data_IF_938991378879
#
_entry.id   IF_938991378879
#
_cell.length_a   1.000
_cell.length_b   1.000
_cell.length_c   1.000
_cell.angle_alpha   90.00
_cell.angle_beta   90.00
_cell.angle_gamma   90.00
#
_symmetry.space_group_name_H-M   'P 1'
#
loop_
_entity.id
_entity.type
_entity.pdbx_description
1 polymer ?
#
# COMPACT_ATOMS: atom_id res chain seq x y z
N UNK A 1 -1.94 0.34 -17.64
CA UNK A 1 -2.67 -0.51 -16.70
C UNK A 1 -3.90 -0.80 -15.85
N UNK A 2 -4.86 -1.60 -15.28
CA UNK A 2 -5.96 -1.14 -14.95
C UNK A 2 -6.14 -1.12 -12.96
N UNK A 3 -7.25 -0.50 -12.69
CA UNK A 3 -7.04 -0.38 -11.48
C UNK A 3 -7.02 -2.14 -10.51
N UNK A 4 -7.90 -2.86 -11.02
CA UNK A 4 -8.21 -4.53 -10.62
C UNK A 4 -6.56 -5.18 -10.70
N UNK A 5 -6.07 -4.80 -12.06
CA UNK A 5 -4.84 -5.45 -12.43
C UNK A 5 -3.25 -4.90 -11.29
N UNK A 6 -3.90 -3.69 -10.84
CA UNK A 6 -2.73 -3.14 -9.49
C UNK A 6 -3.05 -3.77 -8.53
N UNK A 7 -4.34 -4.03 -8.21
CA UNK A 7 -4.62 -4.73 -6.90
C UNK A 7 -4.13 -5.93 -6.63
N UNK A 8 -4.70 -6.76 -7.96
CA UNK A 8 -3.94 -7.97 -7.74
C UNK A 8 -2.24 -8.13 -7.62
N UNK A 9 -1.78 -7.38 -8.61
CA UNK A 9 -0.25 -7.37 -8.44
C UNK A 9 -0.08 -7.01 -6.69
N UNK A 10 -0.32 -6.17 -6.05
CA UNK A 10 0.14 -5.44 -4.71
C UNK A 10 -0.42 -6.99 -3.98
N UNK A 11 -1.33 -7.48 -4.06
CA UNK A 11 -1.77 -8.54 -3.22
C UNK A 11 -0.66 -9.71 -3.68
N UNK A 12 -0.28 -9.90 -4.75
CA UNK A 12 0.44 -11.12 -4.77
C UNK A 12 1.92 -10.81 -4.39
N UNK A 13 2.31 -8.91 -4.84
CA UNK A 13 3.61 -9.10 -4.18
C UNK A 13 3.78 -9.13 -2.72
N UNK A 14 2.88 -8.47 -2.05
CA UNK A 14 2.54 -8.34 -0.88
C UNK A 14 2.03 -9.71 0.52
N UNK A 15 1.34 -10.22 -0.52
CA UNK A 15 0.29 -11.17 0.19
C UNK A 15 1.12 -12.18 1.19
N UNK A 16 2.57 -12.04 1.25
CA UNK A 16 3.28 -12.76 2.46
C UNK A 16 3.79 -11.97 3.73
N UNK A 17 3.96 -10.27 3.60
CA UNK A 17 4.25 -9.25 4.67
C UNK A 17 3.17 -9.17 5.42
N UNK A 18 2.50 -10.04 6.17
CA UNK A 18 1.49 -10.21 7.15
C UNK A 18 -0.03 -8.54 6.80
N UNK A 19 -0.64 -9.34 5.61
CA UNK A 19 -1.66 -7.96 5.34
C UNK A 19 -2.73 -8.28 4.18
N UNK A 20 -3.51 -7.76 4.05
CA UNK A 20 -4.84 -7.21 2.85
C UNK A 20 -4.66 -6.20 2.39
N UNK A 21 -5.13 -6.15 0.78
CA UNK A 21 -5.12 -5.44 0.27
C UNK A 21 -6.92 -5.59 -0.25
N UNK A 22 -7.54 -3.79 0.08
CA UNK A 22 -8.44 -3.92 -0.27
C UNK A 22 -8.68 -2.89 -1.67
N UNK A 23 -9.58 -2.65 -2.34
CA UNK A 23 -9.71 -2.10 -3.60
C UNK A 23 -11.19 -1.36 -3.41
N UNK A 24 -11.47 -0.32 -2.64
CA UNK A 24 -12.24 0.73 -3.32
C UNK A 24 -12.16 1.62 -4.30
N UNK A 25 -12.91 2.42 -4.82
CA UNK A 25 -13.28 3.02 -6.14
C UNK A 25 -12.16 3.64 -6.61
N UNK A 26 -11.49 4.59 -6.02
CA UNK A 26 -10.45 5.28 -5.98
C UNK A 26 -9.30 4.77 -4.98
N UNK A 27 -9.14 4.15 -4.16
CA UNK A 27 -8.74 3.76 -3.08
C UNK A 27 -8.17 2.39 -3.28
N UNK A 28 -7.06 2.25 -2.84
CA UNK A 28 -5.94 1.14 -2.36
C UNK A 28 -5.87 1.13 -0.79
N UNK A 29 -6.80 0.37 0.33
CA UNK A 29 -6.38 0.27 1.26
C UNK A 29 -5.26 -0.56 1.61
N UNK A 30 -4.29 -0.75 2.28
CA UNK A 30 -3.75 -1.68 2.99
C UNK A 30 -4.05 -2.29 4.60
N UNK A 31 -4.27 -3.08 4.89
CA UNK A 31 -4.66 -3.92 6.62
C UNK A 31 -3.39 -4.71 6.65
N UNK A 32 -2.53 -4.23 7.30
CA UNK A 32 -1.51 -4.87 7.77
C UNK A 32 -1.69 -5.71 9.39
N UNK A 33 -1.68 -6.76 9.65
CA UNK A 33 -1.49 -7.59 10.61
C UNK A 33 -0.27 -7.49 11.79
N UNK A 34 -0.73 -6.36 12.81
CA UNK A 34 0.22 -6.34 13.59
C UNK A 34 0.44 -7.55 14.03
N UNK A 35 1.70 -8.56 14.22
CA UNK A 35 1.59 -9.26 15.34
C UNK A 35 1.57 -8.67 16.95
N UNK A 36 1.02 -9.62 17.45
CA UNK A 36 0.53 -9.22 18.69
C UNK A 36 1.60 -8.32 19.54
N UNK A 37 0.93 -7.10 20.35
CA UNK A 37 2.30 -6.23 20.24
C UNK A 37 2.71 -6.72 22.06
N UNK A 38 3.91 -7.40 22.16
CA UNK A 38 4.76 -6.77 23.48
C UNK A 38 6.22 -6.83 23.26
N UNK A 39 7.16 -6.45 22.15
CA UNK A 39 8.37 -6.28 21.99
C UNK A 39 8.94 -5.10 21.19
N UNK A 40 9.74 -4.01 20.75
CA UNK A 40 10.03 -3.15 19.94
C UNK A 40 8.93 -2.79 19.06
N UNK A 41 8.65 -1.73 19.31
CA UNK A 41 8.08 -0.45 18.55
C UNK A 41 8.83 0.27 17.32
N UNK A 42 10.17 0.13 17.30
CA UNK A 42 10.84 1.16 16.76
C UNK A 42 11.13 0.03 15.28
N UNK A 43 11.46 -1.17 15.57
CA UNK A 43 12.06 -1.75 14.47
C UNK A 43 10.53 -2.31 13.25
N UNK A 44 9.45 -2.10 13.87
CA UNK A 44 8.30 -2.56 13.17
C UNK A 44 7.65 -1.25 12.66
N UNK A 45 8.06 -0.57 12.70
CA UNK A 45 8.25 1.30 12.62
C UNK A 45 8.74 0.94 11.30
N UNK A 46 10.29 1.11 11.03
CA UNK A 46 11.31 0.79 10.21
C UNK A 46 10.85 -0.43 9.05
N UNK A 47 10.21 -1.49 9.20
CA UNK A 47 9.65 -2.65 8.53
C UNK A 47 8.62 -2.22 7.76
N UNK A 48 7.36 -1.53 8.60
CA UNK A 48 6.09 -1.34 8.04
C UNK A 48 6.59 0.30 6.97
N UNK A 49 7.58 1.05 7.02
CA UNK A 49 8.00 2.15 6.77
C UNK A 49 8.89 1.87 4.96
N UNK A 50 9.33 0.53 5.03
CA UNK A 50 10.02 -0.12 3.84
C UNK A 50 9.10 -0.94 3.42
N UNK A 51 7.87 -1.49 3.56
CA UNK A 51 6.93 -1.63 2.90
C UNK A 51 5.64 -0.99 2.38
N UNK A 52 5.78 -0.09 3.02
CA UNK A 52 4.50 1.13 2.75
C UNK A 52 5.45 2.21 1.14
N UNK A 53 7.01 1.72 1.18
CA UNK A 53 7.32 2.71 0.24
C UNK A 53 7.61 1.65 -0.79
N UNK A 54 8.03 0.57 -0.79
CA UNK A 54 7.85 -0.76 -1.67
C UNK A 54 6.33 -0.36 -2.26
N UNK A 55 5.37 -0.53 -1.95
CA UNK A 55 3.75 -0.05 -1.85
C UNK A 55 4.04 1.18 -3.40
N UNK A 56 4.20 1.99 -2.45
CA UNK A 56 4.52 3.24 -3.24
C UNK A 56 4.89 3.45 -4.56
N UNK A 57 6.10 2.69 -4.43
CA UNK A 57 6.84 2.67 -6.12
C UNK A 57 6.41 1.86 -6.61
N UNK A 58 5.59 1.05 -6.70
CA UNK A 58 4.79 -0.04 -7.24
C UNK A 58 3.63 0.58 -8.24
N UNK A 59 2.99 1.23 -7.26
CA UNK A 59 1.71 2.29 -7.79
C UNK A 59 2.63 3.08 -8.96
N UNK A 60 3.15 3.61 -8.11
CA UNK A 60 3.90 5.11 -9.34
C UNK A 60 4.56 4.25 -10.96
N UNK A 61 5.51 3.29 -10.71
CA UNK A 61 5.65 2.20 -11.39
C UNK A 61 4.91 1.58 -12.36
N UNK A 62 3.48 1.51 -11.91
CA UNK A 62 2.02 0.96 -12.93
C UNK A 62 1.66 1.92 -13.59
N UNK A 63 1.83 3.42 -13.41
CA UNK A 63 1.45 4.55 -14.33
C UNK A 63 0.19 5.19 -13.30
N UNK A 64 0.24 5.08 -11.94
CA UNK A 64 -0.67 6.24 -11.24
C UNK A 64 -0.26 7.17 -10.10
N UNK A 65 -0.61 7.98 -9.70
CA UNK A 65 0.34 8.71 -8.88
C UNK A 65 -0.62 8.68 -7.25
N UNK A 66 0.23 8.70 -6.50
CA UNK A 66 -0.55 8.78 -5.23
C UNK A 66 -0.33 9.97 -4.75
N UNK A 67 -1.86 10.53 -4.38
CA UNK A 67 -2.28 12.04 -4.00
C UNK A 67 -2.08 11.83 -2.62
N UNK A 68 -2.84 11.15 -1.70
CA UNK A 68 -2.65 10.92 -0.38
C UNK A 68 -2.13 9.40 0.11
N UNK A 69 -1.38 9.83 1.26
CA UNK A 69 -1.39 8.61 2.00
C UNK A 69 -1.76 8.77 3.89
N UNK A 70 -2.63 8.10 3.91
CA UNK A 70 -2.46 8.08 5.61
C UNK A 70 -2.69 7.11 6.14
N UNK A 71 -2.63 6.97 7.19
CA UNK A 71 -2.39 6.38 8.09
C UNK A 71 -3.39 6.46 9.92
N UNK A 72 -4.48 5.23 9.90
CA UNK A 72 -4.93 5.12 10.95
C UNK A 72 -5.13 3.80 11.48
N UNK A 73 -4.40 3.67 12.42
CA UNK A 73 -4.12 2.09 13.44
C UNK A 73 -3.91 1.43 12.36
N UNK A 74 -4.52 0.46 11.90
CA UNK A 74 -3.98 -0.84 11.12
C UNK A 74 -4.06 -0.99 9.56
N UNK A 75 -4.52 0.12 9.26
CA UNK A 75 -4.66 0.35 7.94
C UNK A 75 -3.91 1.61 7.37
N UNK A 76 -2.98 1.66 6.46
CA UNK A 76 -2.70 2.51 4.98
C UNK A 76 -3.76 3.07 4.17
N UNK A 77 -4.10 3.77 3.87
CA UNK A 77 -4.65 4.43 2.26
C UNK A 77 -4.18 4.99 1.64
N UNK A 78 -4.03 4.27 0.40
CA UNK A 78 -3.42 5.04 -0.73
C UNK A 78 -4.50 5.48 -1.91
N UNK A 79 -4.90 6.43 -1.49
CA UNK A 79 -5.56 7.61 -2.73
C UNK A 79 -4.79 7.86 -3.97
N UNK A 80 -5.33 7.25 -4.81
CA UNK A 80 -4.37 7.34 -6.34
C UNK A 80 -5.62 7.31 -7.52
N UNK A 81 -4.90 7.92 -8.45
CA UNK A 81 -5.53 8.40 -9.96
C UNK A 81 -4.64 8.25 -11.33
N UNK A 82 -5.02 8.22 -12.39
CA UNK A 82 -4.37 7.21 -13.09
C UNK A 82 -3.21 8.81 -13.75
N UNK A 83 -1.86 7.83 -14.00
CA UNK A 83 -0.94 9.20 -14.15
C UNK A 83 -1.08 9.93 -15.30
N UNK A 84 -1.50 11.41 -15.46
CA UNK A 84 -1.64 11.99 -16.28
C UNK A 84 -0.65 11.86 -17.29
N UNK A 85 -0.74 11.92 -18.35
CA UNK A 85 0.63 11.77 -19.90
C UNK A 85 1.32 13.04 -19.38
N UNK A 86 2.53 12.63 -18.96
CA UNK A 86 3.35 13.97 -18.54
C UNK A 86 3.49 14.21 -20.45
N UNK A 87 3.10 15.31 -20.42
CA UNK A 87 3.38 16.56 -21.85
C UNK A 87 4.87 16.44 -21.86
#
# INVERSE_FOLDING_TARGET
>A
MSLSALHTLLQEKFSQLHGEFILEEDHIQWIYETATAEEGQDERWDAYCEVRKAIETLIVESGYRITEVGDYDQIIYFTIYEALPME
#
